data_IF_958963251732
#
_entry.id   IF_958963251732
#
_cell.length_a   1.000
_cell.length_b   1.000
_cell.length_c   1.000
_cell.angle_alpha   90.00
_cell.angle_beta   90.00
_cell.angle_gamma   90.00
#
_symmetry.space_group_name_H-M   'P 1'
#
loop_
_entity.id
_entity.type
_entity.pdbx_description
1 polymer ?
#
# COMPACT_ATOMS: atom_id res chain seq x y z
N UNK A 1 -15.44 7.35 -7.70
CA UNK A 1 -15.23 6.54 -8.72
C UNK A 1 -15.27 4.77 -8.05
N UNK A 2 -16.47 4.81 -7.47
CA UNK A 2 -16.71 3.18 -7.07
C UNK A 2 -16.96 2.33 -7.60
N UNK A 3 -17.71 2.46 -8.99
CA UNK A 3 -17.96 1.50 -9.98
C UNK A 3 -16.01 0.93 -10.53
N UNK A 4 -15.51 2.14 -11.13
CA UNK A 4 -13.99 1.80 -11.41
C UNK A 4 -13.19 0.79 -10.17
N UNK A 5 -12.94 0.97 -8.78
CA UNK A 5 -12.42 0.25 -8.13
C UNK A 5 -13.07 -1.07 -7.84
N UNK A 6 -14.56 -1.43 -8.09
CA UNK A 6 -14.82 -2.52 -7.72
C UNK A 6 -15.19 -3.35 -8.77
N UNK A 7 -15.29 -3.35 -10.32
CA UNK A 7 -15.61 -3.53 -11.16
C UNK A 7 -14.32 -3.76 -12.29
N UNK A 8 -13.21 -3.06 -11.98
CA UNK A 8 -11.67 -3.05 -12.19
C UNK A 8 -10.98 -3.50 -11.55
N UNK A 9 -10.72 -2.58 -10.84
CA UNK A 9 -8.74 -2.05 -9.86
C UNK A 9 -9.15 -3.64 -9.16
N UNK A 10 -10.46 -4.15 -8.21
CA UNK A 10 -10.32 -5.28 -7.20
C UNK A 10 -10.48 -6.81 -7.65
N UNK A 11 -10.79 -6.85 -9.20
CA UNK A 11 -11.36 -7.91 -9.60
C UNK A 11 -10.79 -8.54 -11.28
N UNK A 12 -9.89 -7.28 -11.74
CA UNK A 12 -9.41 -7.59 -13.21
C UNK A 12 -8.76 -8.22 -13.76
N UNK A 13 -7.81 -8.57 -12.80
CA UNK A 13 -6.73 -9.62 -12.96
C UNK A 13 -7.33 -11.05 -12.66
N UNK A 14 -7.85 -11.21 -11.85
CA UNK A 14 -8.99 -12.85 -11.67
C UNK A 14 -10.03 -12.50 -12.46
N UNK A 15 -10.96 -11.73 -13.17
CA UNK A 15 -12.03 -11.92 -14.93
C UNK A 15 -11.17 -12.18 -15.98
N UNK A 16 -9.83 -11.17 -15.90
CA UNK A 16 -9.55 -11.10 -17.39
C UNK A 16 -8.15 -11.33 -17.54
N UNK A 17 -7.46 -11.96 -16.31
CA UNK A 17 -5.91 -12.11 -16.20
C UNK A 17 -5.16 -10.22 -17.00
N UNK A 18 -5.94 -9.50 -16.29
CA UNK A 18 -5.19 -8.20 -16.94
C UNK A 18 -4.35 -7.86 -15.84
N UNK A 19 -3.31 -7.32 -15.56
CA UNK A 19 -2.55 -6.79 -14.56
C UNK A 19 -2.45 -5.24 -14.70
N UNK A 20 -2.72 -4.63 -13.45
CA UNK A 20 -2.51 -3.39 -13.45
C UNK A 20 -1.66 -2.61 -12.28
N UNK A 21 -0.58 -1.59 -12.38
CA UNK A 21 0.59 -1.40 -11.52
C UNK A 21 -0.15 0.18 -11.12
N UNK A 22 -1.95 0.68 -11.10
CA UNK A 22 -2.28 1.56 -10.73
C UNK A 22 -1.64 2.16 -9.12
N UNK A 23 -1.40 3.40 -8.69
CA UNK A 23 -1.01 3.35 -7.82
C UNK A 23 -2.43 4.61 -7.25
N UNK A 24 -3.30 4.45 -6.61
CA UNK A 24 -4.10 5.11 -5.83
C UNK A 24 -3.77 5.94 -4.37
N UNK A 25 -3.14 7.15 -4.48
CA UNK A 25 -2.48 8.29 -3.29
C UNK A 25 -4.29 8.51 -2.60
N UNK A 26 -4.61 8.45 -1.51
CA UNK A 26 -5.62 8.73 -0.78
C UNK A 26 -5.72 9.26 0.59
N UNK A 27 -5.33 10.32 0.21
CA UNK A 27 -5.28 11.40 1.76
C UNK A 27 -5.80 10.95 2.82
N UNK A 28 -4.95 10.41 3.61
CA UNK A 28 -5.64 10.17 4.94
C UNK A 28 -5.59 10.00 6.50
N UNK A 29 -5.86 11.03 7.48
CA UNK A 29 -5.89 11.07 8.40
C UNK A 29 -6.59 12.49 9.33
N UNK A 30 -7.28 11.41 10.68
CA UNK A 30 -7.93 12.55 11.95
C UNK A 30 -7.69 13.71 12.69
N UNK A 31 -7.76 14.64 12.26
CA UNK A 31 -7.30 15.90 12.04
C UNK A 31 -8.37 16.96 12.57
N UNK A 32 -9.40 16.19 13.25
CA UNK A 32 -10.63 17.45 13.36
C UNK A 32 -11.37 18.47 12.01
N UNK A 33 -10.55 17.57 10.78
CA UNK A 33 -11.42 18.46 9.65
C UNK A 33 -12.94 18.03 8.96
N UNK A 34 -13.15 17.07 9.97
CA UNK A 34 -14.83 17.04 9.42
C UNK A 34 -14.88 15.63 8.75
N UNK A 35 -16.32 14.77 8.95
CA UNK A 35 -16.16 13.88 8.04
C UNK A 35 -15.22 13.34 6.47
N UNK A 36 -15.82 14.42 6.13
CA UNK A 36 -15.11 13.94 4.44
C UNK A 36 -13.64 14.38 4.02
N UNK A 37 -13.64 14.59 5.05
CA UNK A 37 -11.89 15.08 5.18
C UNK A 37 -11.09 14.35 6.11
N UNK A 38 -11.41 13.31 6.83
CA UNK A 38 -10.58 12.46 7.48
C UNK A 38 -10.08 11.14 7.33
N UNK A 39 -11.41 10.26 6.56
CA UNK A 39 -11.24 9.07 6.24
C UNK A 39 -11.18 8.86 4.70
N UNK A 40 -10.07 7.64 4.26
CA UNK A 40 -10.10 7.20 3.03
C UNK A 40 -10.97 6.14 2.55
N UNK A 41 -11.77 5.69 3.73
CA UNK A 41 -12.53 4.27 4.09
C UNK A 41 -11.69 2.95 4.03
N UNK A 42 -10.35 3.52 4.30
CA UNK A 42 -9.25 2.30 4.73
C UNK A 42 -10.04 0.57 4.34
N UNK A 43 -10.95 0.66 5.66
CA UNK A 43 -11.70 -0.76 5.35
C UNK A 43 -12.26 -1.30 4.51
N UNK A 44 -12.98 -0.52 3.67
CA UNK A 44 -12.93 -1.04 2.62
C UNK A 44 -13.06 -1.33 1.36
N UNK A 45 -11.30 -1.31 0.98
CA UNK A 45 -10.46 -1.55 0.64
C UNK A 45 -9.58 -2.96 1.09
N UNK A 46 -10.11 -2.78 2.44
CA UNK A 46 -9.28 -4.55 3.33
C UNK A 46 -10.46 -5.07 3.09
N UNK A 47 -11.85 -4.99 2.92
CA UNK A 47 -12.70 -5.73 2.98
C UNK A 47 -12.57 -6.33 1.66
N UNK A 48 -12.41 -5.95 0.76
CA UNK A 48 -12.80 -6.28 -0.61
C UNK A 48 -11.12 -6.97 -1.18
N UNK A 49 -9.81 -6.86 -0.66
CA UNK A 49 -8.82 -8.02 -1.02
C UNK A 49 -9.62 -9.07 -0.48
N UNK A 50 -9.00 -9.99 -1.65
CA UNK A 50 -9.18 -11.26 -1.65
C UNK A 50 -8.40 -12.20 -0.70
N UNK A 51 -7.48 -11.85 0.46
CA UNK A 51 -6.80 -13.17 1.43
C UNK A 51 -7.50 -13.35 2.20
N UNK A 52 -7.53 -14.54 2.83
CA UNK A 52 -8.13 -14.85 4.14
C UNK A 52 -7.53 -13.89 5.00
N UNK A 53 -8.97 -13.59 6.25
CA UNK A 53 -8.74 -12.46 6.70
C UNK A 53 -7.68 -12.76 8.16
N UNK A 54 -8.18 -14.58 8.39
CA UNK A 54 -7.40 -15.03 9.59
C UNK A 54 -5.89 -15.96 9.49
N UNK A 55 -5.36 -15.42 8.36
CA UNK A 55 -4.09 -16.19 8.15
C UNK A 55 -3.04 -15.46 7.73
N UNK A 56 -2.38 -15.46 8.95
CA UNK A 56 -1.14 -14.56 8.74
C UNK A 56 -0.41 -15.36 7.80
N UNK A 57 0.04 -14.99 6.80
CA UNK A 57 0.90 -15.69 5.95
C UNK A 57 2.72 -15.54 6.52
N UNK A 58 3.30 -16.52 6.20
CA UNK A 58 4.26 -16.77 6.67
C UNK A 58 5.88 -15.63 5.67
N UNK A 59 6.35 -15.01 6.89
CA UNK A 59 7.53 -14.06 6.48
C UNK A 59 8.56 -14.43 5.77
N UNK A 60 8.87 -16.06 5.05
CA UNK A 60 9.92 -16.15 4.31
C UNK A 60 9.40 -15.80 2.73
N UNK A 61 10.82 -14.90 3.06
CA UNK A 61 10.62 -14.49 1.60
C UNK A 61 10.71 -15.83 0.63
N UNK A 62 11.43 -16.68 0.59
CA UNK A 62 10.99 -17.96 -0.44
C UNK A 62 9.85 -18.18 -0.75
N UNK A 63 8.34 -17.90 0.08
CA UNK A 63 7.63 -18.61 0.35
C UNK A 63 6.42 -17.56 -0.50
N UNK A 64 6.84 -16.08 -0.75
CA UNK A 64 5.66 -15.17 -0.63
C UNK A 64 5.25 -15.53 -2.14
N UNK A 65 4.47 -16.03 -2.67
CA UNK A 65 3.88 -15.89 -3.81
C UNK A 65 2.34 -15.06 -3.55
N UNK A 66 1.58 -15.05 -2.19
CA UNK A 66 1.00 -14.41 -1.67
C UNK A 66 1.01 -13.00 -2.27
N UNK A 67 1.83 -11.88 -2.07
CA UNK A 67 1.90 -11.03 -3.16
C UNK A 67 1.34 -10.58 -3.94
N UNK A 68 1.57 -12.00 -4.67
CA UNK A 68 1.46 -11.74 -6.51
C UNK A 68 -0.33 -12.47 -6.22
N UNK A 69 -0.30 -13.05 -5.77
CA UNK A 69 -1.78 -13.60 -5.99
C UNK A 69 -3.04 -12.98 -5.16
N UNK A 70 -2.75 -12.22 -4.52
CA UNK A 70 -3.48 -10.97 -3.59
C UNK A 70 -3.96 -9.74 -4.91
N UNK A 71 -5.26 -9.63 -5.00
CA UNK A 71 -6.12 -8.61 -5.79
C UNK A 71 -5.15 -7.42 -6.06
N UNK A 72 -4.46 -6.93 -4.83
CA UNK A 72 -4.32 -5.04 -4.89
C UNK A 72 -3.34 -5.37 -3.31
N UNK A 73 -2.30 -4.34 -3.09
CA UNK A 73 -1.67 -4.21 -2.03
C UNK A 73 -2.39 -2.54 -1.01
N UNK A 74 -3.00 -2.68 0.24
CA UNK A 74 -3.18 -1.58 0.48
C UNK A 74 -1.98 -1.16 1.69
N UNK A 75 -1.48 -0.20 1.64
CA UNK A 75 -0.24 -0.09 2.53
C UNK A 75 -0.48 1.51 3.11
N UNK A 76 0.24 1.75 4.64
CA UNK A 76 0.28 3.12 5.00
C UNK A 76 1.38 3.41 5.93
N UNK A 77 2.18 3.76 5.11
CA UNK A 77 3.64 4.46 4.88
C UNK A 77 3.73 5.34 6.69
N UNK A 78 4.58 5.51 7.16
CA UNK A 78 5.15 6.15 8.43
C UNK A 78 6.17 6.85 8.06
N UNK A 79 6.87 6.93 7.06
CA UNK A 79 8.05 7.12 6.94
C UNK A 79 8.27 7.85 5.42
N UNK A 80 9.32 8.79 5.44
CA UNK A 80 9.52 9.13 3.57
C UNK A 80 10.13 7.89 3.10
N UNK A 81 11.31 7.45 3.26
CA UNK A 81 12.05 6.45 3.06
C UNK A 81 10.98 5.10 2.53
N UNK A 82 10.01 4.70 3.49
CA UNK A 82 9.12 3.68 3.33
C UNK A 82 8.03 4.04 2.45
N UNK A 83 7.94 5.09 2.15
CA UNK A 83 6.77 5.48 1.36
C UNK A 83 8.25 5.67 -0.76
N UNK A 84 9.20 5.69 -0.24
CA UNK A 84 10.06 6.19 -1.89
C UNK A 84 10.23 4.32 -2.10
N UNK A 85 10.40 3.53 -1.58
CA UNK A 85 10.74 2.09 -1.66
C UNK A 85 8.97 1.42 -2.02
N UNK A 86 8.26 2.11 -1.23
CA UNK A 86 6.57 1.02 -2.02
C UNK A 86 6.52 1.85 -3.16
N UNK A 87 6.53 2.95 -3.89
CA UNK A 87 6.71 3.57 -4.94
C UNK A 87 7.61 3.04 -6.23
N UNK A 88 8.83 2.76 -5.69
CA UNK A 88 9.52 2.05 -6.19
C UNK A 88 9.41 0.57 -7.23
N UNK A 89 9.31 -0.07 -5.87
CA UNK A 89 8.68 -1.95 -6.25
C UNK A 89 7.43 -1.91 -6.60
N UNK A 90 6.69 -1.22 -7.51
CA UNK A 90 5.87 -1.01 -8.36
C UNK A 90 6.25 -1.64 -9.79
N UNK A 91 7.52 -0.72 -10.35
CA UNK A 91 8.21 -0.90 -11.35
C UNK A 91 9.29 -1.86 -11.15
N UNK A 92 10.14 -2.11 -10.47
CA UNK A 92 11.00 -3.21 -10.30
C UNK A 92 10.56 -4.35 -10.32
N UNK A 93 9.42 -4.81 -9.20
CA UNK A 93 8.96 -6.15 -9.83
C UNK A 93 8.19 -6.85 -10.84
N UNK A 94 8.42 -8.00 -11.48
CA UNK A 94 8.04 -8.95 -12.82
C UNK A 94 6.80 -9.03 -12.90
N UNK A 95 5.61 -8.43 -11.90
CA UNK A 95 4.53 -8.01 -11.79
C UNK A 95 3.75 -6.80 -11.58
N UNK A 96 2.73 -6.76 -12.15
CA UNK A 96 1.37 -5.80 -11.70
C UNK A 96 0.30 -5.89 -10.77
N UNK A 97 0.34 -4.80 -9.72
CA UNK A 97 -0.85 -4.93 -8.24
C UNK A 97 -1.20 -3.84 -8.42
N UNK A 98 -2.66 -3.65 -8.38
CA UNK A 98 -2.82 -2.00 -8.12
C UNK A 98 -2.51 -1.79 -6.43
N UNK A 99 -1.80 -0.54 -5.82
CA UNK A 99 -1.17 0.07 -5.04
C UNK A 99 -2.43 1.06 -4.48
N UNK A 100 -2.65 0.68 -3.35
CA UNK A 100 -3.91 2.15 -2.34
C UNK A 100 -3.28 2.58 -1.37
N UNK A 101 -2.85 3.38 -1.20
CA UNK A 101 -1.65 4.45 -0.11
C UNK A 101 -2.78 5.37 0.50
N UNK A 102 -2.97 5.05 1.89
CA UNK A 102 -3.65 5.91 2.68
C UNK A 102 -2.44 7.10 2.88
N UNK A 103 -2.16 7.39 1.88
CA UNK A 103 -1.37 9.04 1.78
C UNK A 103 -1.21 9.75 2.76
N UNK A 104 -0.13 10.34 3.66
CA UNK A 104 -0.02 11.09 4.63
C UNK A 104 -0.72 12.49 4.27
N UNK A 105 -1.48 12.90 5.17
CA UNK A 105 -1.49 14.59 5.33
C UNK A 105 -0.37 15.21 6.65
N UNK A 106 -0.96 15.10 8.04
CA UNK A 106 0.26 15.81 8.45
C UNK A 106 1.74 15.16 8.60
N UNK A 107 1.84 13.98 8.27
CA UNK A 107 3.44 13.70 8.39
C UNK A 107 3.99 14.12 6.79
N UNK A 108 3.35 15.23 6.08
CA UNK A 108 4.40 15.55 5.22
C UNK A 108 5.04 16.71 5.70
N UNK A 109 4.92 17.16 6.88
CA UNK A 109 5.79 18.30 7.22
C UNK A 109 5.90 17.91 8.85
N UNK A 110 5.52 17.16 9.35
CA UNK A 110 6.17 16.37 10.50
C UNK A 110 7.20 16.23 10.94
N UNK A 111 7.53 16.81 12.09
CA UNK A 111 9.22 16.94 12.67
C UNK A 111 10.04 15.33 12.45
N UNK A 112 9.48 14.57 12.72
CA UNK A 112 9.77 13.35 13.06
C UNK A 112 9.65 12.22 11.98
N UNK A 113 8.73 12.58 10.87
CA UNK A 113 8.25 11.88 9.85
C UNK A 113 9.33 12.21 8.58
N UNK A 114 10.60 11.88 9.40
CA UNK A 114 11.46 12.20 8.22
C UNK A 114 12.65 11.27 7.88
N UNK A 115 13.61 11.11 7.27
CA UNK A 115 14.45 9.60 6.51
C UNK A 115 15.61 10.49 6.36
N UNK A 116 16.58 10.14 6.53
CA UNK A 116 18.03 9.83 6.05
C UNK A 116 18.19 9.74 4.55
N UNK A 117 19.02 10.02 4.26
CA UNK A 117 19.40 9.99 2.48
C UNK A 117 20.00 8.47 2.46
N UNK A 118 20.57 7.78 3.64
CA UNK A 118 20.90 6.25 3.95
C UNK A 118 19.82 5.55 3.38
N UNK A 119 18.72 5.81 4.19
CA UNK A 119 17.26 4.86 4.09
C UNK A 119 16.80 4.91 2.14
N UNK A 120 17.13 5.91 1.68
CA UNK A 120 16.94 5.16 0.30
C UNK A 120 18.20 4.41 -0.80
N UNK A 121 19.37 4.37 0.11
CA UNK A 121 20.33 3.51 -0.41
C UNK A 121 19.91 1.78 -1.11
N UNK A 122 20.78 1.56 -1.77
CA UNK A 122 20.42 0.24 -2.48
C UNK A 122 20.63 -0.69 -1.74
N UNK A 123 21.08 -0.65 -0.45
CA UNK A 123 20.80 -1.97 0.45
C UNK A 123 19.44 -1.85 1.16
N UNK A 124 18.92 -0.96 1.10
CA UNK A 124 17.33 -0.60 1.58
C UNK A 124 15.90 -1.14 1.09
N UNK A 125 15.04 -1.58 1.35
CA UNK A 125 14.07 -1.99 0.69
C UNK A 125 12.50 -1.47 1.87
N UNK A 126 11.42 -1.54 1.01
CA UNK A 126 10.26 -1.37 1.82
C UNK A 126 10.08 -2.46 2.93
N UNK A 127 9.80 -1.95 3.89
CA UNK A 127 9.43 -2.45 5.60
C UNK A 127 7.79 -2.49 5.66
N UNK A 128 7.96 -4.29 5.61
CA UNK A 128 6.04 -4.16 5.90
C UNK A 128 5.44 -3.89 7.28
N UNK A 129 6.74 -4.01 7.86
CA UNK A 129 6.66 -3.86 10.06
C UNK A 129 8.20 -3.29 10.02
N UNK A 130 7.84 -2.13 10.43
CA UNK A 130 9.00 -1.33 10.70
C UNK A 130 8.91 -1.75 12.42
N UNK A 131 9.81 -2.47 13.43
CA UNK A 131 9.89 -3.06 14.68
C UNK A 131 10.49 -1.68 15.03
N UNK A 132 10.24 -1.52 16.81
CA UNK A 132 10.85 -0.59 17.50
C UNK A 132 12.65 -1.00 17.43
N UNK A 133 13.33 0.38 17.37
CA UNK A 133 14.73 0.01 17.84
C UNK A 133 14.99 0.64 19.40
#
# INVERSE_FOLDING_TARGET
>A
AQVIIDQFLSSMERKWSVQSGLVMLLPHGYQGMGPEHSSCRLERFLLMCDEEADVVPEVDEAKRMQIQDSNWQVVNCTTPANYFHVLRRQIHRDFRKPLIVAAPKDLLRHKLAVSSLEDFGPDRRFQRVIGET
#
